data_IF_377545088398
#
_entry.id   IF_377545088398
#
_cell.length_a   1.000
_cell.length_b   1.000
_cell.length_c   1.000
_cell.angle_alpha   90.00
_cell.angle_beta   90.00
_cell.angle_gamma   90.00
#
_symmetry.space_group_name_H-M   'P 1'
#
loop_
_entity.id
_entity.type
_entity.pdbx_description
1 polymer ?
#
# COMPACT_ATOMS: atom_id res chain seq x y z
N UNK A 1 6.95 14.93 20.77
CA UNK A 1 5.51 14.89 20.85
C UNK A 1 4.98 13.97 22.44
N UNK A 2 3.90 14.30 23.01
CA UNK A 2 3.15 13.98 24.06
C UNK A 2 2.68 12.50 23.34
N UNK A 3 2.28 11.74 24.49
CA UNK A 3 1.52 10.28 24.49
C UNK A 3 0.45 10.56 24.07
N UNK A 4 -0.28 11.42 24.85
CA UNK A 4 -1.69 12.17 24.79
C UNK A 4 -2.25 12.73 23.46
N UNK A 5 -1.26 13.62 22.17
CA UNK A 5 -1.13 13.92 21.17
C UNK A 5 -1.13 13.07 19.71
N UNK A 6 -0.18 11.91 20.33
CA UNK A 6 0.06 10.96 19.15
C UNK A 6 -1.43 10.20 18.94
N UNK A 7 -2.08 9.59 20.28
CA UNK A 7 -3.36 9.00 20.53
C UNK A 7 -4.60 10.35 19.32
N UNK A 8 -4.57 11.63 19.86
CA UNK A 8 -5.53 12.41 19.03
C UNK A 8 -4.88 12.16 17.59
N UNK A 9 -3.46 12.62 17.30
CA UNK A 9 -3.51 12.62 15.90
C UNK A 9 -3.51 10.86 14.89
N UNK A 10 -3.48 9.87 15.64
CA UNK A 10 -3.92 8.24 14.98
C UNK A 10 -5.13 8.08 15.19
N UNK A 11 -6.54 9.00 15.79
CA UNK A 11 -8.18 9.35 15.58
C UNK A 11 -8.61 10.17 14.65
N UNK A 12 -7.42 11.17 14.54
CA UNK A 12 -7.46 12.04 13.10
C UNK A 12 -7.02 11.50 11.91
N UNK A 13 -6.08 10.73 11.82
CA UNK A 13 -5.87 9.88 10.64
C UNK A 13 -6.72 8.72 10.58
N UNK A 14 -7.03 8.19 11.58
CA UNK A 14 -8.19 7.36 11.22
C UNK A 14 -9.53 7.67 11.06
N UNK A 15 -10.42 8.92 11.19
CA UNK A 15 -11.58 9.83 10.36
C UNK A 15 -10.95 9.84 9.24
N UNK A 16 -9.79 10.47 8.86
CA UNK A 16 -9.34 10.71 7.31
C UNK A 16 -8.92 9.86 6.69
N UNK A 17 -8.81 8.75 7.28
CA UNK A 17 -8.79 7.74 6.12
C UNK A 17 -10.08 6.70 5.64
N UNK A 18 -10.96 7.22 7.02
CA UNK A 18 -12.62 6.75 6.44
C UNK A 18 -12.98 7.90 5.45
N UNK A 19 -12.50 9.09 5.13
CA UNK A 19 -13.32 10.00 4.35
C UNK A 19 -13.67 9.51 3.19
N UNK A 20 -12.60 8.81 2.00
CA UNK A 20 -12.76 8.79 1.00
C UNK A 20 -14.24 7.50 1.06
N UNK A 21 -14.61 6.33 1.86
CA UNK A 21 -15.18 5.52 2.01
C UNK A 21 -16.92 6.79 2.25
N UNK A 22 -16.57 7.27 3.68
CA UNK A 22 -17.52 8.33 3.53
C UNK A 22 -18.03 8.49 3.08
N UNK A 23 -17.56 9.40 1.94
CA UNK A 23 -17.71 10.10 0.31
C UNK A 23 -18.37 9.34 -0.79
N UNK A 24 -17.96 8.18 -1.33
CA UNK A 24 -18.26 6.92 -1.92
C UNK A 24 -19.45 6.45 -1.63
N UNK A 25 -19.98 6.20 -0.01
CA UNK A 25 -20.96 5.70 0.51
C UNK A 25 -22.39 6.88 0.12
N UNK A 26 -21.96 8.51 0.32
CA UNK A 26 -22.58 9.63 -0.14
C UNK A 26 -23.24 9.44 -1.65
N UNK A 27 -22.28 9.18 -2.51
CA UNK A 27 -22.37 9.43 -3.49
C UNK A 27 -23.27 8.34 -3.89
N UNK A 28 -23.46 6.99 -3.35
CA UNK A 28 -24.47 6.42 -3.79
C UNK A 28 -26.03 6.29 -3.30
N UNK A 29 -25.85 6.77 -2.33
CA UNK A 29 -26.85 7.28 -1.83
C UNK A 29 -27.94 8.51 -2.39
N UNK A 30 -26.74 9.54 -3.00
CA UNK A 30 -27.36 10.45 -4.00
C UNK A 30 -27.45 10.21 -5.34
N UNK A 31 -27.06 9.52 -5.91
CA UNK A 31 -27.05 9.01 -7.35
C UNK A 31 -25.68 9.92 -7.86
N UNK A 32 -24.99 10.24 -7.17
CA UNK A 32 -23.93 10.95 -7.52
C UNK A 32 -22.38 9.84 -8.25
N UNK A 33 -22.97 8.76 -8.43
CA UNK A 33 -22.03 7.50 -9.44
C UNK A 33 -21.55 7.62 -10.65
N UNK A 34 -22.34 8.67 -11.49
CA UNK A 34 -22.67 8.58 -13.12
C UNK A 34 -23.11 7.63 -13.09
N UNK A 35 -22.78 7.22 -14.75
CA UNK A 35 -23.27 6.66 -16.02
C UNK A 35 -22.74 4.78 -15.24
N UNK A 36 -22.17 4.63 -14.82
CA UNK A 36 -21.47 3.65 -14.77
C UNK A 36 -20.92 3.25 -12.94
N UNK A 37 -21.30 2.88 -12.16
CA UNK A 37 -21.45 2.97 -10.68
C UNK A 37 -20.32 1.88 -10.45
N UNK A 38 -20.51 0.95 -11.07
CA UNK A 38 -19.68 -0.26 -10.98
C UNK A 38 -18.13 0.01 -11.21
N UNK A 39 -18.05 1.16 -12.24
CA UNK A 39 -16.65 1.46 -12.16
C UNK A 39 -16.24 2.74 -11.70
N UNK A 40 -16.87 3.29 -11.31
CA UNK A 40 -16.81 4.39 -9.91
C UNK A 40 -16.47 3.92 -9.15
N UNK A 41 -17.22 2.87 -8.28
CA UNK A 41 -16.63 2.35 -7.19
C UNK A 41 -15.41 1.89 -7.06
N UNK A 42 -15.02 0.84 -8.23
CA UNK A 42 -13.76 0.09 -8.42
C UNK A 42 -12.85 1.10 -8.70
N UNK A 43 -12.90 2.28 -9.43
CA UNK A 43 -11.53 3.15 -9.58
C UNK A 43 -11.36 3.68 -8.42
N UNK A 44 -12.30 4.20 -7.81
CA UNK A 44 -12.23 5.00 -5.92
C UNK A 44 -11.32 3.89 -5.20
N UNK A 45 -11.71 2.54 -4.99
CA UNK A 45 -11.42 1.96 -3.90
C UNK A 45 -9.67 1.55 -4.39
N UNK A 46 -9.84 1.05 -5.62
CA UNK A 46 -8.22 0.90 -6.29
C UNK A 46 -7.03 2.49 -6.11
N UNK A 47 -7.61 3.48 -6.02
CA UNK A 47 -6.77 4.90 -6.31
C UNK A 47 -6.60 4.92 -4.96
N UNK A 48 -7.15 4.41 -3.68
CA UNK A 48 -7.39 4.79 -2.79
C UNK A 48 -6.64 3.87 -1.68
N UNK A 49 -6.67 2.83 -2.12
CA UNK A 49 -5.61 1.64 -2.35
C UNK A 49 -4.15 1.98 -2.43
N UNK A 50 -3.96 2.77 -4.08
CA UNK A 50 -2.73 3.15 -3.71
C UNK A 50 -2.25 3.88 -3.46
N UNK A 51 -3.00 5.49 -3.12
CA UNK A 51 -2.63 6.22 -2.37
C UNK A 51 -2.18 5.83 -0.91
N UNK A 52 -3.05 4.96 -0.05
CA UNK A 52 -2.30 4.43 1.15
C UNK A 52 -1.12 3.62 1.07
N UNK A 53 -0.46 3.14 0.50
CA UNK A 53 0.11 2.05 -0.08
C UNK A 53 1.40 3.20 -0.35
N UNK A 54 1.45 4.34 -0.86
CA UNK A 54 2.56 5.42 -1.15
C UNK A 54 2.51 5.65 0.15
N UNK A 55 1.49 6.53 0.79
CA UNK A 55 1.35 7.37 1.97
C UNK A 55 2.52 6.25 2.79
N UNK A 56 1.92 4.96 2.98
CA UNK A 56 3.14 3.97 3.58
C UNK A 56 4.25 3.76 3.70
N UNK A 57 4.55 3.87 2.67
CA UNK A 57 6.17 3.98 1.60
C UNK A 57 6.59 5.63 2.19
N UNK A 58 5.86 6.44 2.07
CA UNK A 58 6.35 8.14 2.37
C UNK A 58 6.79 8.39 3.64
N UNK A 59 6.52 7.81 4.64
CA UNK A 59 6.56 7.66 6.23
C UNK A 59 7.78 7.65 6.13
N UNK A 60 9.05 6.27 6.29
CA UNK A 60 10.09 6.35 6.68
C UNK A 60 11.24 6.94 5.64
N UNK A 61 10.86 7.81 4.60
CA UNK A 61 11.43 8.72 3.93
C UNK A 61 11.61 10.14 4.68
N UNK A 62 10.13 10.32 4.83
CA UNK A 62 9.79 11.74 5.46
C UNK A 62 10.09 11.75 6.98
N UNK A 63 10.49 10.78 7.70
CA UNK A 63 11.32 10.67 9.39
C UNK A 63 11.92 10.77 9.17
N UNK A 64 13.38 10.75 8.22
CA UNK A 64 14.32 10.05 8.02
C UNK A 64 14.79 11.75 7.62
N UNK A 65 14.19 12.57 6.84
CA UNK A 65 14.93 13.90 6.56
C UNK A 65 14.25 14.87 7.28
N UNK A 66 13.01 14.68 7.97
CA UNK A 66 12.66 15.97 9.12
C UNK A 66 13.11 15.24 10.61
N UNK A 67 13.30 13.92 10.76
CA UNK A 67 14.28 13.89 11.70
C UNK A 67 13.15 13.76 13.12
N UNK A 68 11.93 13.55 12.48
CA UNK A 68 10.63 13.22 13.41
C UNK A 68 10.20 11.72 13.57
N UNK A 69 11.17 11.26 14.85
CA UNK A 69 10.92 9.77 15.06
C UNK A 69 9.35 8.76 15.77
N UNK A 70 8.69 10.19 15.92
CA UNK A 70 7.14 9.68 16.17
C UNK A 70 6.71 9.46 14.46
N UNK A 71 6.81 10.17 13.64
CA UNK A 71 5.98 10.04 12.46
C UNK A 71 5.78 7.97 12.43
N UNK A 72 6.59 7.30 12.60
CA UNK A 72 7.01 5.59 12.33
C UNK A 72 6.34 5.25 12.94
N UNK A 73 4.81 5.70 14.10
CA UNK A 73 3.84 5.09 14.67
C UNK A 73 2.56 5.04 13.99
N UNK A 74 2.79 5.64 12.90
CA UNK A 74 1.09 6.11 12.00
C UNK A 74 1.64 5.07 10.87
N UNK A 75 2.75 4.23 10.21
CA UNK A 75 2.84 3.38 9.34
C UNK A 75 2.52 2.20 9.28
N UNK A 76 1.76 1.54 10.35
CA UNK A 76 1.05 0.32 10.78
C UNK A 76 -0.26 0.85 10.12
N UNK A 77 -0.81 2.08 10.86
CA UNK A 77 -2.53 2.32 10.47
C UNK A 77 -3.26 2.71 9.13
N UNK A 78 -1.88 3.53 8.61
CA UNK A 78 -1.74 3.83 7.30
C UNK A 78 -2.06 2.64 6.63
N UNK A 79 -1.25 1.52 6.79
CA UNK A 79 -0.63 0.36 5.92
C UNK A 79 -1.83 -0.72 5.73
N UNK A 80 -2.44 -0.56 7.10
CA UNK A 80 -3.91 -1.24 7.24
C UNK A 80 -4.85 -0.50 6.60
N UNK A 81 -5.07 0.65 6.34
CA UNK A 81 -6.15 1.46 5.34
C UNK A 81 -5.46 0.74 4.12
N UNK A 82 -4.36 1.01 3.57
CA UNK A 82 -4.16 0.21 2.26
C UNK A 82 -4.91 -0.93 1.96
N UNK A 83 -4.53 -2.18 2.70
CA UNK A 83 -4.77 -3.25 3.21
C UNK A 83 -6.41 -3.27 2.76
N UNK A 84 -7.15 -2.84 3.53
CA UNK A 84 -8.39 -2.03 3.60
C UNK A 84 -9.01 -1.76 3.01
N UNK A 85 -8.52 -0.77 1.91
CA UNK A 85 -8.96 -0.74 0.63
C UNK A 85 -9.04 -1.41 -0.93
N UNK A 86 -7.53 -2.28 -0.48
CA UNK A 86 -7.27 -3.39 -1.17
C UNK A 86 -8.77 -4.67 -1.15
N UNK A 87 -8.94 -4.70 -0.02
CA UNK A 87 -9.69 -5.59 0.22
C UNK A 87 -11.55 -5.18 -0.69
N UNK A 88 -11.76 -3.88 -0.32
CA UNK A 88 -12.76 -3.39 -0.90
C UNK A 88 -12.86 -3.51 -2.29
N UNK A 89 -11.84 -2.81 -2.67
CA UNK A 89 -11.21 -3.07 -4.58
C UNK A 89 -11.60 -4.61 -4.82
N UNK A 90 -11.14 -5.42 -4.19
CA UNK A 90 -10.54 -6.58 -4.67
C UNK A 90 -12.51 -7.41 -4.64
N UNK A 91 -13.12 -6.90 -3.77
CA UNK A 91 -14.86 -7.30 -3.27
C UNK A 91 -15.53 -6.45 -4.41
N UNK A 92 -15.26 -5.34 -4.87
CA UNK A 92 -15.88 -4.93 -6.07
C UNK A 92 -15.54 -5.64 -7.71
N UNK A 93 -14.51 -5.88 -7.96
CA UNK A 93 -13.79 -7.27 -8.49
C UNK A 93 -14.86 -8.94 -8.54
N UNK A 94 -14.52 -9.01 -7.46
CA UNK A 94 -15.06 -10.41 -7.61
C UNK A 94 -16.62 -10.74 -7.48
N UNK A 95 -17.55 -9.38 -6.84
CA UNK A 95 -19.01 -9.45 -6.18
C UNK A 95 -19.41 -8.74 -7.19
N UNK A 96 -19.15 -7.25 -8.03
CA UNK A 96 -19.53 -6.30 -8.32
C UNK A 96 -19.58 -6.72 -10.59
N UNK A 97 -18.57 -6.71 -10.52
CA UNK A 97 -17.67 -7.32 -12.25
C UNK A 97 -17.83 -8.31 -12.94
N UNK A 98 -17.60 -9.54 -11.94
CA UNK A 98 -17.20 -10.85 -11.94
C UNK A 98 -18.90 -11.37 -11.55
N UNK A 99 -19.27 -11.03 -10.31
CA UNK A 99 -20.99 -11.86 -9.55
C UNK A 99 -20.34 -13.78 -8.94
N UNK A 100 -19.16 -13.70 -8.49
CA UNK A 100 -18.46 -14.78 -8.08
C UNK A 100 -18.15 -16.05 -8.98
N UNK A 101 -18.00 -15.75 -10.84
CA UNK A 101 -17.75 -16.57 -11.55
C UNK A 101 -16.24 -16.97 -11.26
N UNK A 102 -15.70 -17.81 -10.84
CA UNK A 102 -14.61 -18.36 -10.66
C UNK A 102 -14.04 -18.32 -11.54
N UNK A 103 -14.49 -19.19 -13.13
CA UNK A 103 -14.16 -19.41 -14.04
C UNK A 103 -13.45 -18.19 -14.95
N UNK A 104 -14.73 -17.03 -15.12
CA UNK A 104 -14.18 -15.88 -15.89
C UNK A 104 -13.29 -15.17 -15.08
N UNK A 105 -12.64 -15.39 -13.44
CA UNK A 105 -12.27 -14.75 -12.72
C UNK A 105 -10.59 -15.39 -12.84
N UNK A 106 -10.49 -16.61 -13.34
CA UNK A 106 -9.24 -17.09 -13.39
C UNK A 106 -9.45 -17.14 -14.57
N UNK A 107 -9.76 -16.82 -15.93
CA UNK A 107 -9.31 -16.20 -17.13
C UNK A 107 -9.25 -15.38 -17.12
N UNK A 108 -9.64 -14.14 -16.85
CA UNK A 108 -9.23 -12.82 -16.69
C UNK A 108 -7.73 -12.67 -16.06
N UNK A 109 -7.29 -13.22 -15.01
CA UNK A 109 -6.34 -13.25 -14.13
C UNK A 109 -5.15 -14.18 -15.67
N UNK A 110 -5.11 -15.20 -16.32
CA UNK A 110 -5.06 -15.97 -17.14
C UNK A 110 -4.67 -15.09 -18.51
N UNK A 111 -5.27 -14.27 -18.80
CA UNK A 111 -5.72 -13.66 -20.12
C UNK A 111 -5.14 -11.78 -20.38
N UNK A 112 -5.33 -11.04 -18.83
CA UNK A 112 -5.50 -9.93 -18.78
C UNK A 112 -4.24 -9.27 -17.90
N UNK A 113 -3.22 -9.42 -18.16
CA UNK A 113 -1.68 -8.88 -17.26
C UNK A 113 -1.65 -7.96 -16.38
N UNK A 114 -3.14 -6.93 -16.99
CA UNK A 114 -2.77 -5.96 -15.71
C UNK A 114 -3.90 -6.27 -14.33
N UNK A 115 -4.64 -7.54 -14.32
CA UNK A 115 -5.14 -8.22 -13.32
C UNK A 115 -4.26 -9.17 -12.95
N UNK A 116 -3.28 -9.63 -13.10
CA UNK A 116 -2.33 -10.97 -12.62
C UNK A 116 -1.46 -9.88 -12.02
N UNK A 117 -1.21 -8.54 -12.19
CA UNK A 117 -0.45 -7.65 -11.54
C UNK A 117 -0.98 -7.20 -10.16
N UNK A 118 -2.31 -6.77 -10.13
CA UNK A 118 -3.52 -6.32 -9.31
C UNK A 118 -3.44 -6.95 -8.07
N UNK A 119 -3.66 -8.94 -8.79
CA UNK A 119 -3.78 -9.41 -7.95
C UNK A 119 -3.14 -10.03 -7.36
N UNK A 120 -1.68 -10.33 -7.62
CA UNK A 120 -0.21 -10.35 -6.88
C UNK A 120 -0.05 -8.83 -6.18
N UNK A 121 -0.43 -7.56 -6.52
CA UNK A 121 -0.29 -6.71 -5.66
C UNK A 121 -0.98 -7.16 -4.48
N UNK A 122 -2.19 -7.38 -4.45
CA UNK A 122 -3.19 -8.17 -3.52
C UNK A 122 -2.88 -8.91 -2.14
N UNK A 123 -2.51 -10.04 -3.02
CA UNK A 123 -2.11 -10.96 -2.20
C UNK A 123 -0.57 -11.18 -1.76
N UNK A 124 0.13 -10.21 -1.99
CA UNK A 124 1.20 -9.70 -0.91
C UNK A 124 1.23 -8.99 0.31
N UNK A 125 0.08 -7.96 -0.06
CA UNK A 125 -0.51 -6.91 1.02
C UNK A 125 -1.52 -8.07 2.45
N UNK A 126 -2.08 -9.55 1.68
CA UNK A 126 -2.72 -10.62 3.03
C UNK A 126 -1.61 -10.83 3.91
N UNK A 127 -0.54 -11.06 3.56
CA UNK A 127 0.85 -11.88 4.68
C UNK A 127 1.01 -10.60 5.73
N UNK A 128 1.19 -9.32 4.90
CA UNK A 128 1.76 -8.10 5.54
C UNK A 128 0.51 -7.20 6.68
N UNK A 129 -0.64 -7.32 6.04
CA UNK A 129 -1.98 -7.06 7.24
C UNK A 129 -1.84 -8.12 8.47
N UNK A 130 -1.90 -9.58 7.81
CA UNK A 130 -1.95 -10.69 8.90
C UNK A 130 -1.06 -10.44 9.73
N UNK A 131 0.53 -10.46 9.53
CA UNK A 131 1.72 -9.95 10.73
C UNK A 131 1.80 -8.62 10.90
N UNK A 132 0.89 -7.77 10.62
CA UNK A 132 1.20 -6.64 11.21
C UNK A 132 0.49 -6.34 12.99
N UNK A 133 1.01 -7.41 13.81
CA UNK A 133 0.47 -7.62 15.18
C UNK A 133 1.57 -7.99 16.06
N UNK A 134 1.37 -6.97 17.32
CA UNK A 134 2.80 -7.36 18.34
C UNK A 134 3.04 -8.82 18.38
N UNK A 135 2.31 -9.64 18.39
CA UNK A 135 2.24 -11.14 18.39
C UNK A 135 3.07 -11.78 17.56
N UNK A 136 2.49 -11.06 16.21
CA UNK A 136 3.80 -11.94 15.08
C UNK A 136 5.04 -11.47 14.50
N UNK A 137 4.86 -10.56 15.41
CA UNK A 137 6.46 -9.86 15.59
C UNK A 137 7.45 -10.85 17.00
N UNK A 138 6.54 -11.20 17.78
CA UNK A 138 7.05 -11.76 18.87
C UNK A 138 7.53 -13.35 17.87
N UNK A 139 6.72 -13.62 17.57
CA UNK A 139 5.97 -15.37 17.08
C UNK A 139 7.66 -15.51 16.32
N UNK A 140 7.17 -14.39 15.00
CA UNK A 140 8.40 -14.61 13.88
C UNK A 140 9.70 -14.09 14.22
N UNK A 141 10.30 -13.29 15.23
CA UNK A 141 11.34 -12.56 15.34
C UNK A 141 12.05 -11.44 14.58
N UNK A 142 11.93 -10.09 15.36
CA UNK A 142 12.16 -8.95 14.14
C UNK A 142 12.72 -8.99 12.87
N UNK A 143 13.71 -9.72 12.45
CA UNK A 143 14.46 -10.15 11.60
C UNK A 143 13.80 -10.91 10.26
N UNK A 144 13.27 -11.68 10.79
CA UNK A 144 11.93 -12.19 9.93
C UNK A 144 11.01 -11.65 9.65
N UNK A 145 10.08 -11.04 10.67
CA UNK A 145 8.89 -9.97 10.19
C UNK A 145 9.53 -8.95 9.34
N UNK A 146 10.97 -8.24 9.33
CA UNK A 146 11.19 -7.54 8.53
C UNK A 146 11.65 -7.77 7.14
N UNK A 147 12.06 -9.33 6.82
CA UNK A 147 12.00 -9.48 6.01
C UNK A 147 10.71 -9.40 5.13
N UNK A 148 10.08 -10.04 5.29
CA UNK A 148 8.27 -10.52 5.61
C UNK A 148 7.75 -9.31 4.63
N UNK A 149 8.30 -8.23 5.73
CA UNK A 149 7.69 -6.35 5.64
C UNK A 149 8.10 -5.91 4.24
N UNK A 150 9.44 -6.32 3.82
CA UNK A 150 9.97 -6.27 2.18
C UNK A 150 8.92 -6.28 1.11
N UNK A 151 8.29 -7.00 0.91
CA UNK A 151 7.55 -7.21 0.15
C UNK A 151 6.25 -6.43 -0.03
N UNK A 152 5.77 -5.39 0.52
CA UNK A 152 5.39 -4.10 0.09
C UNK A 152 6.08 -3.52 -0.69
N UNK A 153 7.71 -3.78 -1.40
CA UNK A 153 7.95 -3.00 -2.08
C UNK A 153 7.17 -3.52 -3.87
N UNK A 154 7.61 -5.25 -3.37
CA UNK A 154 6.97 -5.92 -4.92
C UNK A 154 5.37 -5.84 -5.06
N UNK A 155 4.94 -5.51 -3.91
CA UNK A 155 3.55 -5.15 -3.99
C UNK A 155 2.81 -3.56 -4.40
N UNK A 156 3.70 -2.48 -3.86
CA UNK A 156 3.77 -1.35 -4.66
C UNK A 156 4.33 -1.18 -6.23
N UNK A 157 5.23 -1.85 -6.63
CA UNK A 157 5.55 -2.01 -7.95
C UNK A 157 4.38 -2.61 -9.00
N UNK A 158 3.64 -3.43 -8.61
CA UNK A 158 3.05 -4.12 -9.20
C UNK A 158 1.52 -3.48 -9.18
N UNK A 159 0.96 -2.92 -7.99
CA UNK A 159 0.02 -2.19 -7.78
C UNK A 159 -0.10 -0.91 -8.84
N UNK A 160 1.25 -0.19 -8.79
CA UNK A 160 1.68 1.17 -9.65
C UNK A 160 1.46 0.23 -11.71
N UNK A 161 2.49 -0.91 -11.63
CA UNK A 161 1.63 -1.51 -12.98
C UNK A 161 0.44 -2.14 -13.46
N UNK A 162 -0.38 -2.25 -12.40
CA UNK A 162 -1.80 -2.76 -12.61
C UNK A 162 -2.42 -1.46 -12.91
N UNK A 163 -2.37 -0.14 -12.55
CA UNK A 163 -2.65 0.86 -12.62
C UNK A 163 -2.33 1.05 -14.08
N UNK A 164 -0.88 1.26 -14.33
CA UNK A 164 -0.59 1.89 -15.99
C UNK A 164 -1.05 0.80 -16.68
N UNK A 165 -1.19 -0.40 -16.66
CA UNK A 165 -1.29 -1.25 -17.80
C UNK A 165 -2.81 -0.92 -18.22
N UNK A 166 -3.99 -0.84 -17.30
CA UNK A 166 -5.10 -0.70 -17.09
C UNK A 166 -6.21 0.90 -18.09
N UNK A 167 -4.57 1.75 -18.11
CA UNK A 167 -5.38 2.44 -18.33
C UNK A 167 -4.99 2.74 -19.68
N UNK A 168 -5.52 3.13 -20.63
CA UNK A 168 -5.10 3.02 -22.58
C UNK A 168 -4.86 4.18 -22.84
N UNK A 169 -5.28 5.73 -22.35
CA UNK A 169 -5.40 6.35 -22.97
C UNK A 169 -4.41 7.71 -22.58
N UNK A 170 -4.94 8.03 -21.13
CA UNK A 170 -4.86 9.41 -20.14
C UNK A 170 -3.39 8.31 -19.44
N UNK A 171 -2.47 8.40 -20.03
CA UNK A 171 -1.18 7.83 -18.72
C UNK A 171 -0.66 8.79 -17.74
N UNK A 172 -1.59 10.06 -17.58
CA UNK A 172 -0.73 11.21 -16.67
C UNK A 172 -0.92 11.20 -15.05
N UNK A 173 -2.24 10.00 -14.66
CA UNK A 173 -1.99 9.89 -13.53
C UNK A 173 -1.54 8.20 -13.03
N UNK A 174 -1.73 7.18 -13.71
CA UNK A 174 -0.48 6.51 -13.57
C UNK A 174 1.10 7.35 -13.25
N UNK A 175 1.30 8.15 -14.58
CA UNK A 175 2.77 8.29 -14.26
C UNK A 175 3.01 9.14 -12.95
N UNK A 176 2.04 9.56 -12.15
CA UNK A 176 2.50 10.60 -11.25
C UNK A 176 2.00 9.50 -10.10
N UNK A 177 1.59 8.28 -9.96
CA UNK A 177 2.03 7.67 -9.44
C UNK A 177 3.18 6.96 -9.05
N UNK A 178 3.75 6.32 -10.41
CA UNK A 178 5.11 5.80 -10.78
C UNK A 178 6.11 6.43 -10.15
N UNK A 179 6.06 8.07 -10.96
CA UNK A 179 7.12 9.15 -9.94
C UNK A 179 7.14 9.29 -8.70
N UNK A 180 6.05 8.82 -7.92
CA UNK A 180 6.20 8.86 -6.74
C UNK A 180 6.49 7.99 -6.06
N UNK A 181 6.46 6.38 -6.25
CA UNK A 181 7.03 5.60 -6.22
C UNK A 181 8.64 5.13 -5.83
N UNK A 182 8.72 5.67 -7.55
CA UNK A 182 9.96 6.06 -7.70
C UNK A 182 11.08 6.76 -7.17
N UNK A 183 10.54 7.94 -6.61
CA UNK A 183 11.42 9.12 -5.49
C UNK A 183 11.29 8.36 -4.66
N UNK A 184 10.24 7.38 -4.16
CA UNK A 184 10.12 6.92 -2.33
C UNK A 184 11.38 5.79 -2.69
N UNK A 185 11.14 4.86 -3.42
CA UNK A 185 12.44 4.00 -3.66
C UNK A 185 13.78 4.34 -3.91
N UNK A 186 13.71 5.11 -4.57
CA UNK A 186 15.17 6.34 -4.82
C UNK A 186 16.15 6.40 -3.49
N UNK A 187 15.15 7.15 -3.08
CA UNK A 187 15.20 7.92 -1.18
C UNK A 187 15.37 7.05 -0.45
N UNK A 188 14.97 5.93 -0.71
CA UNK A 188 15.53 4.81 0.23
C UNK A 188 17.05 3.73 -0.13
N UNK A 189 17.08 3.75 -1.55
CA UNK A 189 18.15 3.42 -2.02
C UNK A 189 19.64 4.04 -1.57
N UNK A 190 19.52 5.31 -1.44
CA UNK A 190 20.33 6.58 -1.01
C UNK A 190 20.58 6.61 0.20
N UNK A 191 19.54 6.20 1.08
CA UNK A 191 19.60 6.16 2.26
C UNK A 191 20.72 4.87 2.76
N UNK A 192 20.38 3.88 1.83
CA UNK A 192 21.09 2.13 2.26
C UNK A 192 22.74 2.39 1.85
N UNK A 193 23.06 2.86 0.73
CA UNK A 193 24.14 2.84 -0.05
C UNK A 193 24.63 3.82 1.45
N UNK A 194 24.38 5.17 1.71
CA UNK A 194 24.98 6.34 2.49
C UNK A 194 25.15 5.10 3.90
N UNK A 195 24.38 4.76 4.38
CA UNK A 195 24.40 4.14 5.89
C UNK A 195 25.14 2.96 5.52
N UNK A 196 25.79 2.42 4.60
CA UNK A 196 26.17 1.33 4.46
C UNK A 196 28.09 1.78 3.88
N UNK A 197 28.12 3.06 3.33
CA UNK A 197 29.51 4.10 3.32
C UNK A 197 29.93 4.51 4.49
N UNK A 198 29.07 5.09 5.24
CA UNK A 198 29.73 5.66 6.55
C UNK A 198 29.68 4.51 7.70
N UNK A 199 29.70 3.18 7.56
CA UNK A 199 29.92 1.72 8.34
C UNK A 199 31.02 0.75 7.63
N UNK A 200 31.94 1.23 7.41
CA UNK A 200 32.68 0.43 6.53
C UNK A 200 33.39 -1.26 7.46
N UNK A 201 33.47 -0.66 8.36
CA UNK A 201 34.17 -1.68 9.83
C UNK A 201 33.17 -3.17 9.94
N UNK A 202 32.01 -2.44 9.92
CA UNK A 202 30.84 -3.92 10.29
C UNK A 202 30.60 -4.84 9.46
N UNK A 203 31.35 -5.27 8.96
CA UNK A 203 31.99 -6.19 7.93
C UNK A 203 32.91 -7.25 8.45
N UNK A 204 34.01 -6.70 9.47
CA UNK A 204 35.28 -7.21 9.80
C UNK A 204 34.57 -8.58 10.96
N UNK A 205 33.42 -8.44 11.90
CA UNK A 205 33.31 -9.32 13.22
C UNK A 205 32.37 -10.21 12.34
N UNK A 206 31.44 -10.56 11.56
CA UNK A 206 30.60 -11.63 11.48
C UNK A 206 31.45 -12.87 10.24
N UNK A 207 32.90 -12.91 10.28
CA UNK A 207 33.40 -13.56 9.78
C UNK A 207 34.37 -14.38 10.99
N UNK A 208 34.58 -13.95 11.97
CA UNK A 208 35.34 -14.49 13.15
C UNK A 208 34.22 -14.88 14.18
N UNK A 209 33.28 -15.93 13.82
CA UNK A 209 32.14 -16.22 14.89
C UNK A 209 31.95 -17.30 14.14
#
# INVERSE_FOLDING_TARGET
MTRKAIAVAKILIWVACLTPLLRLGWKGLTGGLGANPIEFITLSTGTWTLVFLLATLAITPLRRLSGQSWLIRFRRLVGLFAFFYGVLHFITYVWLDKFFDVQDMIKDVAKRPFITAGFLAFLLLVPLAATSTAGAIRWMGGRRWQLLHRLIYVSGISAVVHFWWKVKADVRKPAIYAAVLGILLGLRLVFWIHARLSNPGARSTRHRA
#
